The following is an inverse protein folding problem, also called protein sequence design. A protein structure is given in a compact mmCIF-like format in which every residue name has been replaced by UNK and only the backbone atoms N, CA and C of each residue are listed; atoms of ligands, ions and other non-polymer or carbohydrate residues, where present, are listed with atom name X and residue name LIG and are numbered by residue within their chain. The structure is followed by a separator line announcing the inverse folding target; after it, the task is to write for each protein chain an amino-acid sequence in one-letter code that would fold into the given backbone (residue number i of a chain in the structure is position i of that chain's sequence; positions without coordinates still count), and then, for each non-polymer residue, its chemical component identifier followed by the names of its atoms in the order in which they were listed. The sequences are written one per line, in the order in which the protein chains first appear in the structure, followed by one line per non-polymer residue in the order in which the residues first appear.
data_IF_232482811487
#
_entry.id   IF_232482811487
#
_cell.length_a   1.000
_cell.length_b   1.000
_cell.length_c   1.000
_cell.angle_alpha   90.00
_cell.angle_beta   90.00
_cell.angle_gamma   90.00
#
_symmetry.space_group_name_H-M   'P 1'
#
loop_
_entity.id
_entity.type
_entity.pdbx_description
1 polymer ?
#
# COMPACT_ATOMS: atom_id res chain seq x y z
N UNK A 1 11.61 -2.03 -4.03
CA UNK A 1 10.75 -2.64 -5.14
C UNK A 1 11.09 -3.13 -6.31
N UNK A 2 10.90 -1.72 -6.98
CA UNK A 2 11.53 -1.61 -8.36
C UNK A 2 12.57 -1.65 -9.10
N UNK A 3 13.46 -1.76 -7.61
CA UNK A 3 14.93 -1.62 -8.22
C UNK A 3 15.58 -2.67 -7.42
N UNK A 4 14.95 -3.46 -6.73
CA UNK A 4 15.55 -4.70 -5.99
C UNK A 4 16.88 -5.61 -6.67
N UNK A 5 16.71 -5.56 -8.04
CA UNK A 5 17.32 -6.30 -9.01
C UNK A 5 18.43 -5.80 -9.06
N UNK A 6 18.40 -4.57 -9.17
CA UNK A 6 19.40 -3.41 -9.69
C UNK A 6 20.69 -3.30 -8.57
N UNK A 7 20.14 -3.19 -7.40
CA UNK A 7 19.92 -3.22 -5.99
C UNK A 7 21.29 -3.75 -5.60
N UNK A 8 20.90 -5.17 -5.86
CA UNK A 8 21.47 -6.29 -5.78
C UNK A 8 22.74 -6.60 -6.42
N UNK A 9 22.68 -6.25 -8.13
CA UNK A 9 23.92 -6.25 -8.82
C UNK A 9 24.72 -5.33 -8.56
N UNK A 10 24.31 -4.17 -8.54
CA UNK A 10 25.00 -2.95 -7.74
C UNK A 10 25.84 -2.75 -6.61
N UNK A 11 25.26 -4.20 -5.94
CA UNK A 11 25.95 -4.21 -4.24
C UNK A 11 25.04 -3.42 -3.40
N UNK A 12 24.13 -2.37 -3.57
CA UNK A 12 23.53 -1.28 -2.49
C UNK A 12 22.58 -2.24 -1.27
N UNK A 13 22.54 -2.28 -0.37
CA UNK A 13 21.67 -3.20 0.35
C UNK A 13 20.39 -2.14 0.77
N UNK A 14 19.52 -2.58 0.15
CA UNK A 14 18.14 -2.46 -0.05
C UNK A 14 17.30 -3.16 1.04
N UNK A 15 16.25 -2.91 1.59
CA UNK A 15 15.53 -3.62 2.46
C UNK A 15 15.32 -5.18 2.11
N UNK A 16 14.80 -5.23 0.42
CA UNK A 16 14.55 -6.24 -0.44
C UNK A 16 15.86 -7.04 -0.14
N UNK A 17 17.03 -6.90 -0.27
CA UNK A 17 18.82 -7.16 -0.51
C UNK A 17 18.82 -8.11 0.88
N UNK A 18 18.64 -7.08 2.03
CA UNK A 18 19.10 -7.37 3.06
C UNK A 18 18.47 -8.71 3.99
N UNK A 19 16.83 -8.66 3.70
CA UNK A 19 15.97 -9.44 4.18
C UNK A 19 15.28 -10.71 3.23
N UNK A 20 15.38 -10.55 1.97
CA UNK A 20 15.05 -11.14 1.18
C UNK A 20 13.43 -10.95 0.74
N UNK A 21 13.13 -11.24 -0.69
CA UNK A 21 11.45 -10.84 -1.31
C UNK A 21 10.68 -11.51 -0.45
N UNK A 22 10.89 -12.88 0.11
CA UNK A 22 9.52 -13.06 0.70
C UNK A 22 9.48 -12.61 2.20
N UNK A 23 10.42 -12.13 2.75
CA UNK A 23 10.26 -12.07 4.37
C UNK A 23 9.66 -10.06 4.14
N UNK A 24 10.04 -9.61 3.44
CA UNK A 24 9.64 -8.28 2.68
C UNK A 24 7.90 -8.30 3.01
N UNK A 25 7.63 -9.30 1.66
CA UNK A 25 6.47 -9.38 1.48
C UNK A 25 5.52 -9.41 2.48
N UNK A 26 5.85 -10.70 3.53
CA UNK A 26 5.02 -11.13 4.46
C UNK A 26 4.97 -9.69 5.49
N UNK A 27 5.96 -8.43 5.48
CA UNK A 27 6.54 -7.84 6.57
C UNK A 27 5.22 -6.41 5.88
N UNK A 28 5.43 -6.71 4.49
CA UNK A 28 4.36 -5.79 3.85
C UNK A 28 2.55 -5.79 3.68
N UNK A 29 2.31 -6.94 3.75
CA UNK A 29 0.90 -7.74 4.16
C UNK A 29 0.07 -7.09 4.91
N UNK A 30 0.71 -6.88 5.98
CA UNK A 30 -0.06 -6.46 7.21
C UNK A 30 0.24 -4.85 7.67
N UNK A 31 1.69 -4.90 6.79
CA UNK A 31 1.73 -2.93 6.97
C UNK A 31 1.19 -2.07 6.05
N UNK A 32 0.71 -2.32 5.19
CA UNK A 32 -0.12 -1.84 3.94
C UNK A 32 -1.58 -1.13 4.74
N UNK A 33 -2.33 -2.31 5.08
CA UNK A 33 -3.80 -2.01 5.60
C UNK A 33 -3.34 -1.34 7.55
N UNK A 34 -2.31 -1.41 7.56
CA UNK A 34 -2.41 -0.50 8.99
C UNK A 34 -1.57 1.37 8.64
N UNK A 35 -1.10 1.44 7.88
CA UNK A 35 -0.71 2.62 7.26
C UNK A 35 -2.29 3.07 6.64
N UNK A 36 -3.06 2.48 5.94
CA UNK A 36 -4.57 3.12 5.26
C UNK A 36 -5.29 3.56 6.62
N UNK A 37 -5.04 2.62 7.35
CA UNK A 37 -6.24 2.82 8.98
C UNK A 37 -5.41 3.87 9.57
N UNK A 38 -3.95 4.31 9.85
CA UNK A 38 -3.70 5.23 10.77
C UNK A 38 -3.85 6.66 9.55
N UNK A 39 -3.06 6.66 8.25
CA UNK A 39 -4.25 8.04 7.83
C UNK A 39 -5.31 8.04 8.07
N UNK A 40 -5.93 7.62 7.38
CA UNK A 40 -7.74 7.56 7.69
C UNK A 40 -8.23 8.26 9.28
N UNK A 41 -7.51 7.64 9.98
CA UNK A 41 -7.55 8.48 11.51
C UNK A 41 -6.63 9.50 11.68
N UNK A 42 -5.54 9.47 11.11
CA UNK A 42 -5.06 10.93 11.37
C UNK A 42 -5.61 11.91 10.90
N UNK A 43 -6.59 11.65 9.63
CA UNK A 43 -7.62 12.81 9.36
C UNK A 43 -8.98 13.06 9.63
N UNK A 44 -9.30 12.42 10.88
CA UNK A 44 -10.43 12.09 11.64
C UNK A 44 -11.71 11.72 10.33
N UNK A 45 -11.04 10.75 9.53
CA UNK A 45 -12.25 10.11 8.82
C UNK A 45 -13.09 9.01 9.77
N UNK A 46 -14.10 9.11 10.49
CA UNK A 46 -14.72 8.44 11.27
C UNK A 46 -16.06 8.07 10.73
N UNK A 47 -16.49 8.45 9.11
CA UNK A 47 -17.82 8.20 8.45
C UNK A 47 -17.64 6.84 8.04
N UNK A 48 -18.52 5.91 7.98
CA UNK A 48 -18.91 4.59 7.69
C UNK A 48 -18.36 4.73 6.32
N UNK A 49 -18.74 5.50 5.10
CA UNK A 49 -18.25 5.24 4.18
C UNK A 49 -16.86 5.16 3.76
N UNK A 50 -16.24 5.83 4.56
CA UNK A 50 -14.53 6.42 4.73
C UNK A 50 -14.16 4.58 5.24
N UNK A 51 -14.25 4.34 5.75
CA UNK A 51 -13.89 3.39 6.78
C UNK A 51 -14.01 1.89 5.64
N UNK A 52 -15.59 1.86 4.72
CA UNK A 52 -15.29 0.85 3.72
C UNK A 52 -14.57 1.20 2.59
N UNK A 53 -13.43 2.62 2.14
CA UNK A 53 -12.91 2.79 1.11
C UNK A 53 -11.42 1.96 1.62
N UNK A 54 -11.48 2.49 3.06
CA UNK A 54 -9.97 2.80 3.74
C UNK A 54 -9.74 0.91 3.85
N UNK A 55 -10.93 -0.39 3.92
CA UNK A 55 -10.82 -1.68 4.07
C UNK A 55 -10.58 -1.81 3.15
N UNK A 56 -11.66 -1.57 1.84
CA UNK A 56 -11.09 -2.25 0.04
C UNK A 56 -10.20 -1.55 -0.22
N UNK A 57 -9.17 -1.07 -0.07
CA UNK A 57 -7.62 -0.43 -0.16
C UNK A 57 -6.68 -1.07 0.10
N UNK A 58 -7.14 -1.62 1.66
CA UNK A 58 -6.42 -2.38 2.71
C UNK A 58 -6.39 -4.07 1.81
N UNK A 59 -7.54 -4.34 1.47
CA UNK A 59 -7.57 -5.42 0.77
C UNK A 59 -7.50 -5.98 -0.49
N UNK A 60 -7.62 -4.80 -1.26
CA UNK A 60 -6.42 -4.92 -2.40
C UNK A 60 -5.32 -4.73 -2.48
N UNK A 61 -4.85 -4.00 -1.64
CA UNK A 61 -2.87 -3.96 -1.69
C UNK A 61 -2.53 -5.30 -1.16
N UNK A 62 -3.19 -6.09 0.02
CA UNK A 62 -2.82 -7.09 0.63
C UNK A 62 -3.16 -8.51 -0.40
N UNK A 63 -4.03 -8.08 -1.78
CA UNK A 63 -3.99 -9.17 -2.53
C UNK A 63 -3.14 -9.05 -3.66
N UNK A 64 -2.89 -7.46 -4.46
CA UNK A 64 -1.94 -7.30 -5.15
C UNK A 64 -0.63 -7.98 -4.52
N UNK A 65 -0.01 -7.65 -3.51
CA UNK A 65 0.95 -8.41 -2.59
C UNK A 65 0.87 -9.90 -2.66
N UNK A 66 0.23 -10.99 -2.17
CA UNK A 66 -0.46 -12.50 -2.43
C UNK A 66 -0.15 -12.84 -3.93
N UNK A 67 -1.03 -12.10 -4.57
CA UNK A 67 -1.17 -12.72 -5.97
C UNK A 67 0.33 -12.50 -7.59
N UNK A 68 0.69 -11.36 -6.93
CA UNK A 68 1.80 -10.63 -7.75
C UNK A 68 3.54 -10.80 -7.32
N UNK A 69 4.27 -11.28 -8.10
CA UNK A 69 5.67 -11.37 -7.58
C UNK A 69 6.15 -9.55 -6.90
N UNK A 70 6.74 -9.36 -5.68
CA UNK A 70 7.03 -8.50 -5.22
C UNK A 70 7.98 -7.63 -6.63
N UNK A 71 8.62 -8.29 -7.08
CA UNK A 71 9.79 -7.58 -7.78
C UNK A 71 9.42 -7.19 -9.13
N UNK A 72 7.77 -7.02 -9.46
CA UNK A 72 7.38 -6.76 -10.56
C UNK A 72 7.03 -5.87 -10.80
N UNK A 73 7.51 -4.47 -11.83
CA UNK A 73 7.21 -3.35 -12.07
C UNK A 73 5.65 -3.39 -11.83
N UNK A 74 4.74 -4.05 -12.47
CA UNK A 74 3.34 -4.58 -12.51
C UNK A 74 3.05 -4.27 -11.25
N UNK A 75 3.42 -4.69 -9.56
CA UNK A 75 2.96 -4.56 -9.05
C UNK A 75 2.79 -3.29 -8.09
N UNK A 76 3.98 -2.23 -8.43
CA UNK A 76 4.38 -1.52 -8.27
C UNK A 76 3.48 -0.86 -8.80
N UNK A 77 3.41 -0.33 -10.18
CA UNK A 77 1.64 0.11 -10.74
C UNK A 77 0.93 -0.37 -10.02
N UNK A 78 0.31 -1.82 -9.74
CA UNK A 78 -0.90 -1.41 -8.94
C UNK A 78 -1.00 -1.03 -7.37
N UNK A 79 0.03 -1.18 -7.09
CA UNK A 79 -0.44 -0.23 -5.75
C UNK A 79 -0.49 1.16 -5.35
N UNK A 80 0.62 1.53 -6.50
CA UNK A 80 0.21 3.29 -6.82
C UNK A 80 -1.25 3.65 -7.38
N UNK A 81 -1.66 2.71 -8.01
CA UNK A 81 -3.35 2.60 -8.85
C UNK A 81 -4.18 2.91 -7.25
N UNK A 82 -3.73 1.37 -6.06
CA UNK A 82 -4.32 1.45 -5.24
C UNK A 82 -4.17 3.04 -4.47
N UNK A 83 -3.13 3.27 -4.10
CA UNK A 83 -2.87 4.37 -3.03
C UNK A 83 -3.40 5.58 -3.90
N UNK A 84 -3.75 5.36 -5.08
CA UNK A 84 -4.51 6.74 -6.20
C UNK A 84 -6.16 6.52 -5.72
N UNK A 85 -6.56 5.73 -5.77
CA UNK A 85 -8.41 5.43 -5.56
C UNK A 85 -8.75 5.77 -3.91
N UNK A 86 -7.48 4.79 -2.74
CA UNK A 86 -7.43 5.68 -1.35
C UNK A 86 -7.24 6.89 -1.24
N UNK A 87 -6.55 7.78 -1.69
CA UNK A 87 -6.40 9.05 -1.44
C UNK A 87 -7.44 9.78 -2.08
N UNK A 88 -8.23 9.45 -3.01
CA UNK A 88 -9.51 9.80 -4.10
C UNK A 88 -10.56 10.24 -3.21
N UNK A 89 -10.46 8.40 -2.91
CA UNK A 89 -11.98 8.39 -1.92
C UNK A 89 -12.03 8.88 -0.51
N UNK A 90 -10.69 9.22 0.29
CA UNK A 90 -10.56 10.04 1.57
C UNK A 90 -10.76 11.44 1.04
N UNK A 91 -10.44 11.79 0.12
CA UNK A 91 -10.33 13.51 -0.05
C UNK A 91 -12.09 13.73 -0.53
N UNK A 92 -12.26 12.51 -1.16
CA UNK A 92 -14.17 12.84 -1.60
C UNK A 92 -14.91 12.88 -0.19
N UNK A 93 -14.60 11.88 1.17
CA UNK A 93 -14.83 11.97 2.35
C UNK A 93 -14.74 13.25 2.49
N UNK A 94 -13.66 13.85 2.84
CA UNK A 94 -13.32 14.80 3.30
C UNK A 94 -14.56 16.14 3.23
N UNK A 95 -14.57 15.95 1.70
CA UNK A 95 -15.82 17.23 1.05
C UNK A 95 -16.92 16.91 1.57
N UNK A 96 -17.30 15.26 1.74
CA UNK A 96 -18.96 15.48 2.27
C UNK A 96 -18.68 15.47 3.58
N UNK A 97 -17.98 15.78 4.64
CA UNK A 97 -17.90 15.73 5.70
C UNK A 97 -17.63 16.93 6.60
N UNK A 98 -16.88 17.91 5.33
CA UNK A 98 -16.66 18.91 5.44
C UNK A 98 -17.11 20.36 4.82
N UNK A 99 -18.55 19.81 4.66
CA UNK A 99 -19.58 21.02 3.95
C UNK A 99 -20.52 21.04 5.38
#
# INVERSE_FOLDING_TARGET
LKDAEEDAESGVESFVTSFGKRRVQWFLIPSLPASYALCAVSIGATAVPTLAVVAVAGASAVFALVTHDISAPKLTYRLDLINAVYLVGLAGSYYVIGV
#
